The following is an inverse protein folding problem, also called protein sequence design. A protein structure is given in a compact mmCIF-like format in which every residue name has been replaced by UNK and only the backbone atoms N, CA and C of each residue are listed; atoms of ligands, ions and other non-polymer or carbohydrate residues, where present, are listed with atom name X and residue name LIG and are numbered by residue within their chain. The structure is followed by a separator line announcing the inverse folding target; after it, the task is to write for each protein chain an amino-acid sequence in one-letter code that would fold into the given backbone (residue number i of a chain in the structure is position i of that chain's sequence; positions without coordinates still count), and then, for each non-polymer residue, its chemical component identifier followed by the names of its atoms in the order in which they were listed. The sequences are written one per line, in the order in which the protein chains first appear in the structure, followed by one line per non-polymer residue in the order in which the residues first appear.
data_IF_163144945031
#
_entry.id   IF_163144945031
#
_cell.length_a   1.000
_cell.length_b   1.000
_cell.length_c   1.000
_cell.angle_alpha   90.00
_cell.angle_beta   90.00
_cell.angle_gamma   90.00
#
_symmetry.space_group_name_H-M   'P 1'
#
loop_
_entity.id
_entity.type
_entity.pdbx_description
1 polymer ?
#
# COMPACT_ATOMS: atom_id res chain seq x y z
N UNK A 1 -14.09 9.44 21.93
CA UNK A 1 -13.89 9.99 20.53
C UNK A 1 -13.04 11.02 19.84
N UNK A 2 -11.75 10.55 21.03
CA UNK A 2 -10.59 11.54 20.41
C UNK A 2 -9.84 11.18 19.84
N UNK A 3 -10.45 9.83 19.62
CA UNK A 3 -8.98 8.94 19.11
C UNK A 3 -8.54 9.17 17.78
N UNK A 4 -9.37 9.99 16.28
CA UNK A 4 -9.35 10.17 15.31
C UNK A 4 -8.54 11.49 15.15
N UNK A 5 -8.61 12.49 16.01
CA UNK A 5 -8.07 14.13 16.39
C UNK A 5 -6.36 13.40 16.33
N UNK A 6 -5.96 12.82 17.32
CA UNK A 6 -5.03 11.88 18.20
C UNK A 6 -4.41 11.38 17.13
N UNK A 7 -4.83 10.45 16.01
CA UNK A 7 -4.39 9.89 14.99
C UNK A 7 -3.78 10.66 13.37
N UNK A 8 -4.66 11.93 13.91
CA UNK A 8 -4.28 12.91 12.45
C UNK A 8 -2.86 14.17 12.87
N UNK A 9 -2.95 13.91 14.36
CA UNK A 9 -1.79 14.82 14.95
C UNK A 9 -0.26 13.73 14.59
N UNK A 10 -1.07 12.66 14.60
CA UNK A 10 0.79 11.31 14.91
C UNK A 10 1.09 11.45 13.41
N UNK A 11 -0.14 11.05 12.48
CA UNK A 11 0.39 11.04 11.33
C UNK A 11 1.04 12.32 10.76
N UNK A 12 0.64 13.42 11.19
CA UNK A 12 1.60 14.94 10.80
C UNK A 12 2.83 14.80 11.17
N UNK A 13 2.99 14.29 12.96
CA UNK A 13 4.54 13.89 13.40
C UNK A 13 5.21 13.27 12.46
N UNK A 14 4.76 11.80 11.88
CA UNK A 14 5.26 10.69 11.68
C UNK A 14 5.70 11.19 9.67
N UNK A 15 5.23 12.27 9.19
CA UNK A 15 5.18 12.73 8.26
C UNK A 15 6.41 13.29 8.14
N UNK A 16 7.24 13.80 9.28
CA UNK A 16 8.46 14.71 9.55
C UNK A 16 9.63 13.41 9.55
N UNK A 17 9.23 12.52 9.29
CA UNK A 17 10.43 11.56 9.94
C UNK A 17 10.83 11.03 11.26
N UNK A 18 9.68 12.10 12.17
CA UNK A 18 10.17 11.86 13.85
C UNK A 18 9.26 10.23 14.18
N UNK A 19 10.41 9.79 14.98
CA UNK A 19 9.58 8.81 15.85
C UNK A 19 9.03 8.45 17.43
N UNK A 20 7.24 8.23 17.00
CA UNK A 20 6.54 8.58 18.28
C UNK A 20 6.85 7.25 19.23
N UNK A 21 7.79 7.22 19.89
CA UNK A 21 8.24 6.17 20.86
C UNK A 21 7.27 6.65 22.05
N UNK A 22 6.22 5.76 22.43
CA UNK A 22 5.82 5.39 23.71
C UNK A 22 5.18 5.94 25.00
N UNK A 23 5.43 7.36 25.03
CA UNK A 23 5.59 8.53 26.35
C UNK A 23 4.63 8.62 26.16
N UNK A 24 4.14 8.52 27.57
CA UNK A 24 2.67 9.13 28.15
C UNK A 24 2.97 10.63 28.45
N UNK A 25 3.95 11.24 28.40
CA UNK A 25 3.88 12.62 27.96
C UNK A 25 2.98 13.03 26.59
N UNK A 26 4.05 12.69 26.01
CA UNK A 26 3.66 13.10 24.57
C UNK A 26 1.92 12.11 24.10
N UNK A 27 2.27 11.60 24.46
CA UNK A 27 0.28 10.84 24.76
C UNK A 27 -0.49 11.85 25.12
N UNK A 28 -0.34 12.55 26.67
CA UNK A 28 -1.60 13.23 27.07
C UNK A 28 -1.22 14.62 26.53
N UNK A 29 0.11 15.18 25.78
CA UNK A 29 0.02 16.42 24.71
C UNK A 29 -0.79 16.11 23.15
N UNK A 30 -0.64 14.73 22.64
CA UNK A 30 -1.35 14.57 21.61
C UNK A 30 -3.20 14.35 21.54
N UNK A 31 -3.62 14.24 23.36
CA UNK A 31 -4.59 13.85 23.33
C UNK A 31 -5.38 15.65 23.90
N UNK A 32 -4.42 16.19 24.51
CA UNK A 32 -4.90 17.75 24.42
C UNK A 32 -4.80 18.24 23.22
N UNK A 33 -3.86 18.62 22.06
CA UNK A 33 -3.92 18.90 21.07
C UNK A 33 -5.17 18.49 20.38
N UNK A 34 -5.49 17.30 20.64
CA UNK A 34 -6.80 16.84 19.94
C UNK A 34 -8.40 17.30 20.48
N UNK A 35 -8.11 18.32 21.02
CA UNK A 35 -9.24 19.15 22.25
C UNK A 35 -10.12 18.45 22.84
N UNK A 36 -9.41 17.20 23.91
CA UNK A 36 -10.00 16.52 24.89
C UNK A 36 -10.50 17.16 26.01
N UNK A 37 -9.66 18.30 26.24
CA UNK A 37 -10.20 19.01 27.36
C UNK A 37 -9.19 18.39 28.66
N UNK A 38 -8.18 17.62 28.89
CA UNK A 38 -6.83 17.30 29.14
C UNK A 38 -6.20 18.29 30.39
N UNK A 39 -5.74 19.54 29.40
CA UNK A 39 -5.00 20.60 29.86
C UNK A 39 -5.98 21.83 30.37
N UNK A 40 -6.20 21.50 31.76
CA UNK A 40 -7.70 22.44 31.88
C UNK A 40 -6.82 24.20 32.27
N UNK A 41 -5.69 24.20 32.55
CA UNK A 41 -5.04 25.96 32.41
C UNK A 41 -5.15 25.86 31.02
N UNK A 42 -5.12 25.35 29.89
CA UNK A 42 -4.72 25.66 28.67
C UNK A 42 -5.40 25.30 27.18
N UNK A 43 -5.96 26.21 26.72
CA UNK A 43 -6.43 26.06 25.41
C UNK A 43 -5.22 25.37 24.31
N UNK A 44 -4.88 24.21 23.91
CA UNK A 44 -3.97 23.72 22.97
C UNK A 44 -5.14 23.06 21.74
N UNK A 45 -5.15 23.32 20.57
CA UNK A 45 -5.73 22.87 19.19
C UNK A 45 -4.99 22.87 18.29
N UNK A 46 -4.84 21.46 17.82
CA UNK A 46 -4.13 21.60 16.45
C UNK A 46 -5.27 21.75 15.41
N UNK A 47 -4.90 22.94 14.87
CA UNK A 47 -5.93 23.11 13.76
C UNK A 47 -5.46 22.65 12.40
N UNK A 48 -5.98 21.70 12.00
CA UNK A 48 -5.80 21.17 10.29
C UNK A 48 -5.76 22.19 9.22
N UNK A 49 -5.03 22.57 8.64
CA UNK A 49 -4.68 23.35 7.30
C UNK A 49 -5.88 23.10 6.01
N UNK A 50 -5.93 21.88 5.79
CA UNK A 50 -6.51 21.40 5.11
C UNK A 50 -8.22 20.81 5.85
N UNK A 51 -9.36 21.13 4.88
CA UNK A 51 -10.24 20.31 5.41
C UNK A 51 -10.62 18.82 5.77
N UNK A 52 -10.94 18.16 7.09
CA UNK A 52 -11.14 16.70 7.17
C UNK A 52 -12.20 16.13 6.52
N UNK A 53 -11.97 15.28 5.62
CA UNK A 53 -12.67 14.97 5.16
C UNK A 53 -13.61 13.36 5.24
N UNK A 54 -14.91 13.67 6.06
CA UNK A 54 -15.88 12.08 6.67
C UNK A 54 -16.22 11.49 5.22
N UNK A 55 -15.30 9.79 5.50
CA UNK A 55 -16.19 9.15 4.68
C UNK A 55 -16.94 7.87 5.09
N UNK A 56 -17.50 6.97 5.03
CA UNK A 56 -18.03 5.84 5.72
C UNK A 56 -19.24 5.99 6.51
N UNK A 57 -19.97 4.78 6.36
CA UNK A 57 -21.47 5.02 7.43
C UNK A 57 -21.58 6.20 8.80
N UNK A 58 -20.05 5.71 10.03
CA UNK A 58 -20.23 6.70 10.93
C UNK A 58 -19.07 8.07 11.12
N UNK A 59 -19.25 8.40 9.90
CA UNK A 59 -18.34 9.79 9.42
C UNK A 59 -19.13 10.93 10.53
N UNK A 60 -20.46 10.97 10.19
CA UNK A 60 -21.01 11.90 11.07
C UNK A 60 -21.08 12.03 12.23
N UNK A 61 -21.04 10.43 13.09
CA UNK A 61 -20.96 10.31 14.38
C UNK A 61 -19.47 10.70 15.20
N UNK A 62 -18.25 9.89 14.16
CA UNK A 62 -16.98 9.97 14.58
C UNK A 62 -16.09 11.14 14.34
N UNK A 63 -16.10 11.83 12.90
CA UNK A 63 -15.34 12.68 12.10
C UNK A 63 -16.04 13.45 12.37
N UNK A 64 -17.48 14.01 12.37
CA UNK A 64 -18.08 15.74 12.67
C UNK A 64 -17.62 16.66 13.55
N UNK A 65 -17.70 15.65 15.29
CA UNK A 65 -17.24 16.31 16.43
C UNK A 65 -15.83 17.34 16.44
N UNK A 66 -14.89 16.84 15.31
CA UNK A 66 -13.73 17.08 15.10
C UNK A 66 -13.71 18.80 14.69
N UNK A 67 -14.79 18.97 14.18
CA UNK A 67 -14.97 20.48 13.48
C UNK A 67 -14.88 21.76 14.76
N UNK A 68 -15.28 21.40 16.09
CA UNK A 68 -15.29 21.94 17.36
C UNK A 68 -14.04 21.88 18.18
N UNK A 69 -13.32 20.57 17.84
CA UNK A 69 -12.85 20.29 18.88
C UNK A 69 -11.04 20.67 18.40
N UNK A 70 -11.06 21.04 17.30
CA UNK A 70 -9.55 20.91 16.33
C UNK A 70 -9.73 22.76 15.37
N UNK A 71 -11.24 23.49 16.06
CA UNK A 71 -11.32 24.06 15.19
C UNK A 71 -11.01 24.37 13.55
N UNK A 72 -11.27 23.20 12.78
CA UNK A 72 -10.94 22.53 11.55
C UNK A 72 -12.14 22.49 10.71
N UNK A 73 -12.19 22.72 9.40
CA UNK A 73 -13.06 22.45 8.53
C UNK A 73 -13.67 21.35 8.29
N UNK A 74 -14.81 20.26 8.40
CA UNK A 74 -15.33 19.26 8.46
C UNK A 74 -16.33 18.93 7.23
N UNK A 75 -15.55 18.42 6.29
CA UNK A 75 -16.87 17.94 4.89
C UNK A 75 -17.30 16.73 5.00
N UNK A 76 -18.29 16.32 4.87
CA UNK A 76 -19.08 15.75 5.25
C UNK A 76 -20.21 15.19 3.62
N UNK A 77 -20.56 14.68 2.78
CA UNK A 77 -20.50 14.67 1.45
C UNK A 77 -22.47 13.94 1.83
N UNK A 78 -23.68 14.42 1.09
CA UNK A 78 -24.85 13.45 1.07
C UNK A 78 -24.51 12.04 0.62
N UNK A 79 -23.25 11.94 0.34
CA UNK A 79 -23.23 10.40 -0.29
C UNK A 79 -21.86 9.11 0.55
N UNK A 80 -21.86 10.08 1.58
CA UNK A 80 -20.49 9.86 2.73
C UNK A 80 -20.92 8.27 2.54
N UNK A 81 -21.66 7.52 3.18
CA UNK A 81 -21.87 5.78 3.67
C UNK A 81 -21.38 5.60 2.24
N UNK A 82 -21.76 5.48 0.96
CA UNK A 82 -21.43 4.45 0.11
C UNK A 82 -19.61 5.09 -0.56
N UNK A 83 -19.35 5.45 0.09
CA UNK A 83 -17.88 5.88 -0.25
C UNK A 83 -16.86 4.84 -0.83
N UNK A 84 -17.15 3.93 0.62
CA UNK A 84 -16.19 2.95 -0.27
C UNK A 84 -16.57 1.87 -1.36
N UNK A 85 -18.05 1.72 -1.77
CA UNK A 85 -18.82 1.59 -3.02
C UNK A 85 -18.05 1.91 -4.23
N UNK A 86 -18.28 3.76 -4.22
CA UNK A 86 -17.56 4.78 -4.74
C UNK A 86 -16.38 4.16 -5.29
N UNK A 87 -15.56 4.04 -4.26
CA UNK A 87 -14.07 3.72 -4.35
C UNK A 87 -13.72 2.36 -5.27
N UNK A 88 -14.47 1.50 -5.18
CA UNK A 88 -14.62 0.14 -5.63
C UNK A 88 -14.76 0.45 -7.50
N UNK A 89 -15.74 0.85 -7.53
CA UNK A 89 -16.39 1.46 -8.93
C UNK A 89 -15.26 2.49 -9.86
N UNK A 90 -14.84 3.21 -9.01
CA UNK A 90 -13.89 3.46 -9.39
C UNK A 90 -12.27 3.43 -9.45
N UNK A 91 -12.10 2.17 -8.62
CA UNK A 91 -10.82 2.01 -8.91
C UNK A 91 -10.35 0.96 -10.10
N UNK A 92 -8.99 1.22 -10.41
CA UNK A 92 -8.68 0.74 -11.40
C UNK A 92 -8.10 -0.86 -10.72
N UNK A 93 -8.56 -2.00 -11.67
CA UNK A 93 -8.48 -2.98 -11.67
C UNK A 93 -6.96 -3.42 -11.33
N UNK A 94 -6.33 -3.99 -10.63
CA UNK A 94 -4.65 -4.02 -10.01
C UNK A 94 -4.26 -5.46 -10.22
N UNK A 95 -3.75 -6.15 -10.74
CA UNK A 95 -3.74 -7.49 -10.78
C UNK A 95 -2.11 -7.57 -10.27
N UNK A 96 -1.42 -8.67 -9.49
CA UNK A 96 -0.12 -8.91 -10.08
C UNK A 96 0.66 -10.37 -9.86
N UNK A 97 1.64 -10.53 -10.50
CA UNK A 97 2.12 -12.10 -10.64
C UNK A 97 3.49 -12.14 -10.43
N UNK A 98 3.60 -12.98 -9.33
CA UNK A 98 4.96 -13.29 -8.82
C UNK A 98 5.63 -14.67 -9.41
N UNK A 99 7.05 -14.53 -10.15
CA UNK A 99 7.41 -15.56 -10.84
C UNK A 99 9.10 -15.51 -10.18
N UNK A 100 9.10 -16.36 -9.47
CA UNK A 100 10.57 -16.73 -8.82
C UNK A 100 11.42 -17.67 -9.70
N UNK A 101 12.83 -17.33 -9.49
CA UNK A 101 13.86 -18.28 -10.12
C UNK A 101 14.65 -18.30 -8.95
N UNK A 102 15.41 -19.16 -9.43
CA UNK A 102 16.15 -20.00 -8.20
C UNK A 102 17.07 -21.16 -8.76
N UNK A 103 18.47 -21.37 -8.19
CA UNK A 103 19.61 -22.04 -8.85
C UNK A 103 19.29 -23.64 -8.28
N UNK A 104 19.27 -24.70 -8.89
CA UNK A 104 18.88 -25.73 -8.21
C UNK A 104 20.12 -26.89 -9.22
N UNK A 105 20.99 -27.23 -8.46
CA UNK A 105 21.92 -27.87 -9.24
C UNK A 105 22.71 -27.13 -10.21
N UNK A 106 23.17 -27.67 -11.23
CA UNK A 106 23.68 -26.94 -12.78
C UNK A 106 23.05 -26.15 -13.58
N UNK A 107 20.93 -25.87 -12.91
CA UNK A 107 20.29 -25.13 -13.45
C UNK A 107 19.91 -24.51 -12.83
N UNK A 108 18.84 -23.52 -13.44
CA UNK A 108 17.83 -22.49 -12.13
C UNK A 108 16.32 -23.24 -12.99
N UNK A 109 15.54 -23.08 -11.90
CA UNK A 109 14.27 -23.40 -11.97
C UNK A 109 13.40 -22.22 -11.73
N UNK A 110 12.60 -22.18 -12.82
CA UNK A 110 11.31 -21.00 -12.65
C UNK A 110 10.50 -21.10 -12.27
N UNK A 111 9.37 -20.90 -11.28
CA UNK A 111 8.07 -21.34 -10.72
C UNK A 111 7.01 -20.32 -11.02
N UNK A 112 6.45 -20.26 -11.76
CA UNK A 112 5.08 -19.38 -12.06
C UNK A 112 4.29 -20.11 -11.26
N UNK A 113 3.11 -19.35 -11.41
CA UNK A 113 2.05 -19.41 -10.89
C UNK A 113 1.14 -20.21 -11.69
N UNK A 114 0.26 -21.83 -11.19
CA UNK A 114 -0.33 -22.65 -12.11
C UNK A 114 0.57 -23.09 -13.28
N UNK A 115 1.91 -23.38 -13.25
CA UNK A 115 2.67 -23.83 -14.35
C UNK A 115 3.61 -25.05 -13.61
N UNK A 116 4.15 -26.23 -14.17
CA UNK A 116 4.78 -26.76 -13.70
C UNK A 116 6.48 -26.04 -13.57
N UNK A 117 6.95 -26.36 -12.83
CA UNK A 117 8.77 -26.03 -12.50
C UNK A 117 9.18 -26.02 -14.06
N UNK A 118 9.82 -25.05 -14.40
CA UNK A 118 10.55 -25.42 -16.13
C UNK A 118 12.04 -24.99 -15.39
N UNK A 119 12.95 -25.65 -15.84
CA UNK A 119 14.79 -25.85 -16.25
C UNK A 119 15.34 -24.79 -17.21
N UNK A 120 16.00 -24.28 -16.95
CA UNK A 120 17.15 -23.59 -17.66
C UNK A 120 18.47 -23.49 -17.24
N UNK A 121 19.52 -23.60 -18.76
CA UNK A 121 20.90 -23.81 -18.71
C UNK A 121 21.61 -22.81 -18.00
N UNK A 122 20.71 -21.29 -18.26
CA UNK A 122 21.62 -19.84 -17.60
C UNK A 122 20.69 -19.21 -17.00
N UNK A 123 21.11 -18.28 -16.29
CA UNK A 123 20.44 -16.81 -15.58
C UNK A 123 19.25 -16.31 -16.52
N UNK A 124 20.41 -16.07 -17.58
CA UNK A 124 19.47 -14.70 -18.06
C UNK A 124 18.96 -15.71 -18.79
N UNK A 125 18.39 -16.51 -19.77
CA UNK A 125 17.25 -17.08 -20.09
C UNK A 125 16.34 -17.96 -18.94
N UNK A 126 16.87 -18.27 -17.88
CA UNK A 126 15.68 -18.22 -16.27
C UNK A 126 14.70 -17.00 -16.34
N UNK A 127 16.08 -15.60 -16.19
CA UNK A 127 15.09 -14.48 -16.10
C UNK A 127 14.32 -14.25 -17.09
N UNK A 128 14.87 -14.37 -18.36
CA UNK A 128 14.11 -13.56 -19.60
C UNK A 128 12.75 -14.53 -19.59
N UNK A 129 12.35 -15.73 -19.50
CA UNK A 129 11.56 -16.31 -19.62
C UNK A 129 10.73 -16.03 -18.11
N UNK A 130 11.09 -16.20 -16.79
CA UNK A 130 10.23 -15.24 -16.00
C UNK A 130 9.74 -14.34 -15.76
N UNK A 131 10.14 -13.35 -16.64
CA UNK A 131 9.77 -12.04 -17.25
C UNK A 131 8.28 -12.40 -18.14
N UNK A 132 9.00 -12.88 -18.95
CA UNK A 132 7.77 -13.37 -20.05
C UNK A 132 6.61 -13.94 -19.23
N UNK A 133 6.55 -15.35 -18.51
CA UNK A 133 5.72 -15.66 -17.97
C UNK A 133 4.95 -14.86 -16.97
N UNK A 134 5.33 -13.59 -15.91
CA UNK A 134 4.86 -13.18 -15.10
C UNK A 134 3.98 -12.10 -16.12
N UNK A 135 4.56 -11.20 -16.97
CA UNK A 135 3.94 -10.47 -18.30
C UNK A 135 2.77 -11.37 -18.50
N UNK A 136 2.71 -12.52 -19.01
CA UNK A 136 1.18 -12.58 -19.92
C UNK A 136 0.91 -13.42 -19.38
N UNK A 137 1.18 -14.09 -17.61
CA UNK A 137 -0.30 -14.22 -16.81
C UNK A 137 -0.59 -13.43 -16.11
N UNK A 138 -0.40 -11.84 -15.66
CA UNK A 138 -0.97 -10.90 -15.30
C UNK A 138 -2.06 -10.27 -16.30
N UNK A 139 -1.38 -10.11 -17.25
CA UNK A 139 -2.34 -10.11 -18.03
C UNK A 139 -3.46 -10.87 -19.06
N UNK A 140 -3.20 -11.85 -18.65
CA UNK A 140 -4.45 -12.88 -18.73
C UNK A 140 -5.56 -12.99 -18.14
N UNK A 141 -4.71 -12.98 -16.78
CA UNK A 141 -5.63 -12.50 -15.35
C UNK A 141 -6.35 -11.21 -15.91
N UNK A 142 -5.79 -9.78 -15.88
CA UNK A 142 -6.80 -8.47 -16.26
C UNK A 142 -7.57 -8.91 -17.44
N UNK A 143 -7.26 -10.00 -18.75
CA UNK A 143 -8.37 -10.29 -19.63
C UNK A 143 -10.08 -11.02 -19.21
N UNK A 144 -9.58 -11.49 -17.86
CA UNK A 144 -10.44 -12.84 -17.06
C UNK A 144 -11.63 -11.45 -16.28
N UNK A 145 -10.95 -10.39 -15.99
CA UNK A 145 -11.79 -9.24 -15.59
C UNK A 145 -12.30 -7.99 -16.39
N UNK A 146 -12.05 -8.47 -17.55
CA UNK A 146 -12.87 -7.75 -19.10
C UNK A 146 -12.01 -6.50 -18.60
N UNK A 147 -10.96 -5.95 -18.34
CA UNK A 147 -10.45 -4.74 -17.92
C UNK A 147 -10.08 -4.12 -19.26
N UNK A 148 -10.22 -2.86 -19.35
CA UNK A 148 -9.35 -2.25 -20.29
C UNK A 148 -8.44 -1.12 -20.20
N UNK A 149 -7.41 -0.83 -21.40
CA UNK A 149 -6.43 0.25 -21.10
C UNK A 149 -5.37 -0.15 -20.30
N UNK A 150 -5.15 -1.53 -20.25
CA UNK A 150 -4.02 -2.54 -19.43
C UNK A 150 -2.77 -2.02 -19.46
N UNK A 151 -2.27 -1.69 -18.41
CA UNK A 151 -0.82 -1.07 -18.47
C UNK A 151 -0.50 -2.01 -17.41
N UNK A 152 1.04 -2.48 -17.98
CA UNK A 152 1.75 -3.56 -17.15
C UNK A 152 3.19 -3.04 -16.96
N UNK A 153 3.78 -3.08 -15.69
CA UNK A 153 4.97 -2.49 -15.41
C UNK A 153 5.56 -3.76 -14.29
N UNK A 154 6.65 -4.08 -14.66
CA UNK A 154 7.82 -5.60 -13.90
C UNK A 154 8.37 -5.22 -13.47
N UNK A 155 9.15 -5.42 -12.46
CA UNK A 155 10.05 -5.35 -11.67
C UNK A 155 10.88 -6.39 -10.87
N UNK A 156 12.27 -6.90 -11.28
CA UNK A 156 13.02 -7.60 -11.31
C UNK A 156 13.91 -7.32 -10.00
N UNK A 157 13.67 -8.52 -8.94
CA UNK A 157 14.69 -8.50 -8.06
C UNK A 157 15.50 -9.23 -7.65
N UNK A 158 16.84 -9.32 -7.88
CA UNK A 158 18.19 -10.04 -7.65
C UNK A 158 18.34 -10.09 -6.21
N UNK A 159 18.43 -11.50 -5.15
CA UNK A 159 19.22 -11.39 -4.27
C UNK A 159 20.28 -12.28 -4.31
N UNK A 160 21.34 -12.04 -3.89
CA UNK A 160 22.94 -12.79 -4.15
C UNK A 160 23.31 -13.50 -2.86
N UNK A 161 23.84 -14.61 -2.46
CA UNK A 161 24.58 -15.44 -1.46
C UNK A 161 25.30 -13.67 -0.52
N UNK A 162 25.22 -13.97 0.54
CA UNK A 162 26.53 -12.79 1.29
C UNK A 162 27.30 -14.55 2.07
N UNK A 163 28.59 -13.59 1.87
CA UNK A 163 29.48 -14.45 3.08
C UNK A 163 29.49 -14.39 4.08
N UNK A 164 30.46 -15.15 4.82
CA UNK A 164 30.38 -15.54 6.18
C UNK A 164 30.21 -13.84 7.13
N UNK A 165 30.89 -12.84 6.25
CA UNK A 165 31.10 -11.73 6.89
C UNK A 165 30.13 -10.39 6.31
N UNK A 166 29.03 -10.94 5.58
CA UNK A 166 27.27 -10.09 5.15
C UNK A 166 27.74 -9.55 3.87
N UNK A 167 29.21 -9.33 3.38
CA UNK A 167 29.13 -9.10 1.93
C UNK A 167 28.77 -9.98 0.62
N UNK A 168 28.13 -9.32 -0.54
CA UNK A 168 26.94 -10.11 -1.25
C UNK A 168 28.14 -10.75 -2.56
N UNK A 169 28.25 -11.85 -2.16
CA UNK A 169 28.82 -12.67 -3.37
C UNK A 169 28.30 -12.28 -5.06
N UNK A 170 29.11 -13.12 -6.09
CA UNK A 170 28.53 -13.00 -7.01
C UNK A 170 27.56 -13.88 -7.62
N UNK A 171 27.04 -14.76 -6.64
CA UNK A 171 26.19 -16.07 -6.91
C UNK A 171 25.02 -15.61 -6.55
N UNK A 172 23.89 -15.71 -7.71
CA UNK A 172 22.29 -15.21 -7.40
C UNK A 172 21.80 -16.45 -6.27
N UNK A 173 21.46 -15.97 -5.24
CA UNK A 173 20.35 -17.10 -4.41
C UNK A 173 19.33 -17.03 -5.08
N UNK A 174 18.12 -16.14 -5.39
CA UNK A 174 17.26 -16.15 -6.09
C UNK A 174 16.58 -14.47 -6.87
N UNK A 175 15.82 -14.85 -8.03
CA UNK A 175 15.57 -13.62 -8.70
C UNK A 175 13.72 -13.79 -8.27
N UNK A 176 13.46 -12.59 -7.81
CA UNK A 176 12.19 -12.47 -7.90
C UNK A 176 11.53 -11.21 -8.92
N UNK A 177 10.46 -11.60 -9.92
CA UNK A 177 10.00 -11.08 -11.16
C UNK A 177 8.06 -10.50 -10.66
N UNK A 178 7.99 -9.82 -10.34
CA UNK A 178 6.91 -9.22 -9.81
C UNK A 178 6.41 -8.25 -11.30
N UNK A 179 5.64 -9.00 -11.57
CA UNK A 179 4.38 -8.26 -12.72
C UNK A 179 3.09 -7.37 -12.28
N UNK A 180 3.15 -6.08 -12.41
CA UNK A 180 1.89 -5.61 -11.40
C UNK A 180 1.19 -4.99 -12.92
N UNK A 181 0.16 -5.28 -13.05
CA UNK A 181 -1.03 -4.74 -14.17
C UNK A 181 -2.18 -4.06 -13.97
N UNK A 182 -2.08 -2.52 -13.94
CA UNK A 182 -3.36 -1.77 -13.74
C UNK A 182 -4.07 -1.63 -15.03
N UNK A 183 -5.59 -1.50 -14.91
CA UNK A 183 -6.45 -1.46 -16.36
C UNK A 183 -7.81 -1.27 -14.95
N UNK A 184 -8.57 -0.19 -15.83
CA UNK A 184 -9.70 0.01 -15.77
C UNK A 184 -10.64 -0.91 -16.22
N UNK A 185 -12.05 -1.03 -15.06
CA UNK A 185 -13.40 -1.98 -15.80
C UNK A 185 -13.74 -1.17 -16.74
N UNK A 186 -14.36 -2.21 -17.80
CA UNK A 186 -14.98 -1.64 -18.71
C UNK A 186 -16.75 -1.19 -18.36
N UNK A 187 -16.91 -0.17 -18.40
CA UNK A 187 -18.40 -0.17 -18.32
C UNK A 187 -18.85 -0.29 -19.61
N UNK A 188 -19.71 -0.99 -19.49
CA UNK A 188 -21.13 -1.21 -19.99
C UNK A 188 -22.29 -0.09 -20.64
N UNK A 189 -22.41 0.19 -21.87
CA UNK A 189 -22.94 1.24 -22.22
C UNK A 189 -24.30 0.96 -22.16
#
# INVERSE_FOLDING_TARGET
MTRIGQELIKKGISDTGADLNGDQALRSLTKAAAGDGSLKDFDIKARPKYPIVGVGAPAHVLVKPLQDRMDGEVIITDNYDVGNAVGAVLSQISESILVKVYPKELKYVVVAPGASPMLYSTVESARGAAVSYAEYNVREKMKRHDAVDIRVRTQVEESKFCDGYGQEMKFINWINVRAVATGRPRLRD
#
